data_IF_491378957124
#
_entry.id   IF_491378957124
#
_cell.length_a   1.000
_cell.length_b   1.000
_cell.length_c   1.000
_cell.angle_alpha   90.00
_cell.angle_beta   90.00
_cell.angle_gamma   90.00
#
_symmetry.space_group_name_H-M   'P 1'
#
loop_
_entity.id
_entity.type
_entity.pdbx_description
1 polymer ?
#
# COMPACT_ATOMS: atom_id res chain seq x y z
N UNK A 1 -3.78 8.15 2.17
CA UNK A 1 -4.51 9.60 1.31
C UNK A 1 -4.51 9.11 0.22
N UNK A 2 -5.26 10.19 -0.58
CA UNK A 2 -6.34 10.14 -1.16
C UNK A 2 -5.94 11.19 -2.68
N UNK A 3 -5.49 11.30 -3.85
CA UNK A 3 -5.54 12.30 -5.02
C UNK A 3 -5.66 11.08 -5.78
N UNK A 4 -6.65 12.77 -7.01
CA UNK A 4 -7.23 12.02 -8.64
C UNK A 4 -7.31 10.30 -8.58
N UNK A 5 -7.99 9.90 -7.16
CA UNK A 5 -8.62 8.53 -7.30
C UNK A 5 -7.60 7.88 -7.43
N UNK A 6 -6.55 8.07 -7.19
CA UNK A 6 -5.72 7.33 -6.27
C UNK A 6 -4.91 7.33 -4.64
N UNK A 7 -5.20 6.04 -4.13
CA UNK A 7 -5.11 6.25 -2.53
C UNK A 7 -3.59 5.44 -2.61
N UNK A 8 -3.00 5.71 -1.64
CA UNK A 8 -1.86 5.50 -0.90
C UNK A 8 -1.85 5.05 0.31
N UNK A 9 -1.71 4.00 1.35
CA UNK A 9 -1.37 3.77 2.88
C UNK A 9 -0.03 3.98 3.75
N UNK A 10 -0.17 4.67 4.23
CA UNK A 10 1.14 4.98 5.25
C UNK A 10 0.80 4.47 6.48
N UNK A 11 1.79 3.18 7.21
CA UNK A 11 1.47 2.58 8.21
C UNK A 11 3.07 3.00 8.89
N UNK A 12 3.38 3.44 10.50
CA UNK A 12 4.45 3.84 11.04
C UNK A 12 4.62 3.14 12.23
N UNK A 13 5.55 2.35 12.15
CA UNK A 13 5.99 1.72 13.38
C UNK A 13 7.35 1.93 14.24
N UNK A 14 7.67 1.49 15.18
CA UNK A 14 8.65 2.27 15.86
C UNK A 14 10.02 2.04 15.44
N UNK A 15 10.12 1.15 14.18
CA UNK A 15 11.79 1.36 13.20
C UNK A 15 11.35 1.85 12.16
N UNK A 16 9.87 1.49 11.84
CA UNK A 16 9.61 2.13 9.82
C UNK A 16 8.71 2.67 9.90
N UNK A 17 8.75 3.64 8.36
CA UNK A 17 7.45 3.36 8.19
C UNK A 17 7.59 3.09 6.42
N UNK A 18 5.86 2.69 6.32
CA UNK A 18 5.85 1.63 5.48
C UNK A 18 4.74 2.56 4.48
N UNK A 19 5.34 2.72 3.54
CA UNK A 19 4.23 3.77 2.41
C UNK A 19 3.85 1.79 1.07
N UNK A 20 2.75 1.83 1.41
CA UNK A 20 2.03 1.00 0.65
C UNK A 20 1.39 2.02 -0.70
N UNK A 21 1.63 2.05 -2.04
CA UNK A 21 1.18 2.00 -3.04
C UNK A 21 0.99 0.66 -3.75
N UNK A 22 -0.51 1.23 -3.98
CA UNK A 22 -1.06 -0.70 -5.31
C UNK A 22 0.16 -0.64 -6.49
N UNK A 23 -0.08 1.12 -7.08
CA UNK A 23 0.60 1.07 -8.67
C UNK A 23 2.15 1.03 -8.55
N UNK A 24 2.85 0.93 -6.70
CA UNK A 24 4.26 0.81 -7.16
C UNK A 24 4.79 2.46 -7.37
N UNK A 25 4.37 3.33 -6.89
CA UNK A 25 4.87 4.68 -6.63
C UNK A 25 5.11 4.84 -7.92
N UNK A 26 4.66 4.86 -8.74
CA UNK A 26 4.70 5.56 -10.70
C UNK A 26 4.17 6.82 -10.62
N UNK A 27 3.37 7.41 -9.64
CA UNK A 27 3.31 8.71 -9.74
C UNK A 27 4.43 9.69 -8.69
N UNK A 28 5.55 10.45 -9.05
CA UNK A 28 6.42 11.19 -8.25
C UNK A 28 6.33 11.87 -7.93
N UNK A 29 5.39 12.66 -8.45
CA UNK A 29 3.98 14.29 -8.09
C UNK A 29 3.82 13.93 -6.63
N UNK A 30 3.06 12.61 -6.39
CA UNK A 30 2.88 12.44 -5.00
C UNK A 30 3.71 12.20 -4.15
N UNK A 31 4.66 11.15 -4.72
CA UNK A 31 5.78 10.60 -3.35
C UNK A 31 6.66 11.22 -2.95
N UNK A 32 7.32 12.06 -3.95
CA UNK A 32 8.06 13.02 -3.72
C UNK A 32 7.93 14.06 -2.63
N UNK A 33 7.02 14.38 -2.04
CA UNK A 33 6.54 15.79 -1.02
C UNK A 33 5.96 15.03 -0.08
N UNK A 34 5.74 13.60 0.14
CA UNK A 34 5.57 12.21 1.39
C UNK A 34 6.73 12.14 1.78
N UNK A 35 7.60 11.70 1.28
CA UNK A 35 9.11 11.05 1.21
C UNK A 35 9.68 12.43 2.11
N UNK A 36 9.95 13.84 1.14
CA UNK A 36 10.20 14.90 2.18
C UNK A 36 9.57 14.82 3.42
N UNK A 37 8.60 15.26 3.72
CA UNK A 37 8.00 15.13 5.34
C UNK A 37 8.42 14.71 5.61
N UNK A 38 8.16 12.97 5.83
CA UNK A 38 8.58 12.13 6.40
C UNK A 38 10.04 11.70 7.07
N UNK A 39 10.90 12.17 5.98
CA UNK A 39 12.39 12.01 6.18
C UNK A 39 12.58 13.97 7.47
N UNK A 40 12.12 14.60 6.97
CA UNK A 40 12.23 15.85 7.75
C UNK A 40 11.35 15.28 9.37
N UNK A 41 10.38 14.92 8.88
CA UNK A 41 9.78 14.54 10.85
C UNK A 41 10.60 13.38 11.05
N UNK A 42 10.46 12.44 10.56
CA UNK A 42 10.59 10.85 11.44
C UNK A 42 12.22 10.79 10.93
N UNK A 43 13.41 10.81 10.98
CA UNK A 43 14.44 10.93 10.39
C UNK A 43 14.95 9.85 10.68
N UNK A 44 14.98 8.73 11.92
CA UNK A 44 15.29 8.02 12.03
C UNK A 44 14.50 6.44 11.70
N UNK A 45 14.06 6.52 10.92
CA UNK A 45 12.82 5.49 10.42
C UNK A 45 13.37 5.05 9.46
N UNK A 46 13.33 3.39 9.09
CA UNK A 46 13.59 2.90 7.68
C UNK A 46 12.11 3.18 6.93
N UNK A 47 12.75 3.40 5.64
CA UNK A 47 11.33 3.43 4.92
C UNK A 47 11.08 2.65 4.32
N UNK A 48 10.09 2.25 4.10
CA UNK A 48 9.75 0.75 3.32
C UNK A 48 8.42 0.63 2.21
N UNK A 49 9.08 0.21 0.98
CA UNK A 49 8.24 0.67 -0.60
C UNK A 49 7.73 -0.79 -0.46
N UNK A 50 6.48 -0.72 -1.69
CA UNK A 50 5.94 -2.17 -2.44
C UNK A 50 6.44 -2.00 -3.59
N UNK A 51 6.55 -3.02 -4.38
CA UNK A 51 6.29 -3.21 -5.93
C UNK A 51 5.13 -2.67 -6.34
N UNK A 52 5.00 -2.42 -7.75
CA UNK A 52 3.61 -2.69 -8.58
C UNK A 52 3.06 -3.90 -7.92
N UNK A 53 1.80 -3.79 -7.53
CA UNK A 53 0.71 -5.21 -7.46
C UNK A 53 -0.48 -5.31 -8.09
N UNK A 54 -0.70 -3.44 -8.21
CA UNK A 54 -2.26 -3.13 -9.08
C UNK A 54 -1.73 -3.23 -10.58
N UNK A 55 -3.00 -3.95 -11.50
CA UNK A 55 -3.24 -3.47 -13.01
C UNK A 55 -3.63 -1.63 -13.04
N UNK A 56 -3.01 -1.50 -14.09
CA UNK A 56 -3.09 -0.01 -14.56
C UNK A 56 -4.66 0.56 -15.13
N UNK A 57 -5.55 -0.68 -15.37
CA UNK A 57 -6.78 -0.79 -15.38
C UNK A 57 -7.47 -0.95 -14.16
N UNK A 58 -7.36 -0.98 -13.03
CA UNK A 58 -7.67 -1.45 -11.91
C UNK A 58 -8.13 0.15 -11.03
N UNK A 59 -9.38 -0.07 -10.58
CA UNK A 59 -10.02 1.09 -9.83
C UNK A 59 -10.09 0.63 -8.65
N UNK A 60 -9.22 -0.16 -8.30
CA UNK A 60 -9.56 -0.94 -6.69
C UNK A 60 -8.20 -0.07 -5.95
N UNK A 61 -7.47 1.15 -5.87
CA UNK A 61 -6.65 1.20 -4.96
C UNK A 61 -6.96 1.48 -3.59
N UNK A 62 -8.07 2.11 -3.55
CA UNK A 62 -8.58 1.72 -2.00
C UNK A 62 -9.12 0.82 -1.36
N UNK A 63 -9.56 -0.12 -2.00
CA UNK A 63 -9.29 -1.59 -1.56
C UNK A 63 -8.46 -2.05 -1.15
N UNK A 64 -7.28 -2.21 -1.98
CA UNK A 64 -5.54 -2.94 -1.50
C UNK A 64 -5.36 -1.85 -0.24
N UNK A 65 -5.62 -0.53 0.04
CA UNK A 65 -4.73 0.13 0.81
C UNK A 65 -5.57 -0.40 1.99
N UNK A 66 -7.00 -0.21 1.71
CA UNK A 66 -8.20 -0.81 3.31
C UNK A 66 -7.66 -2.15 4.04
N UNK A 67 -7.19 -2.98 2.85
CA UNK A 67 -6.90 -4.59 3.17
C UNK A 67 -5.77 -4.42 3.72
N UNK A 68 -4.24 -4.16 3.12
CA UNK A 68 -3.30 -3.10 3.62
C UNK A 68 -3.33 -3.14 5.60
N UNK A 69 -3.78 -2.15 5.53
CA UNK A 69 -4.35 -1.57 7.20
C UNK A 69 -4.82 -2.60 7.78
N UNK A 70 -5.92 -3.02 7.54
CA UNK A 70 -6.94 -3.86 7.86
C UNK A 70 -5.46 -5.04 8.47
N UNK A 71 -4.64 -5.62 7.65
CA UNK A 71 -4.12 -6.56 7.73
C UNK A 71 -2.94 -6.32 8.77
N UNK A 72 -2.30 -5.18 8.52
CA UNK A 72 -1.38 -4.78 9.60
C UNK A 72 -1.78 -4.49 10.78
N UNK A 73 -2.94 -4.67 11.25
CA UNK A 73 -4.00 -3.98 12.47
C UNK A 73 -3.95 -5.39 12.76
N UNK A 74 -3.97 -6.81 12.16
CA UNK A 74 -4.01 -7.92 12.41
C UNK A 74 -3.04 -8.51 13.15
N UNK A 75 -1.85 -7.47 12.69
CA UNK A 75 -0.58 -8.02 13.05
C UNK A 75 0.06 -8.96 12.17
N UNK A 76 -0.24 -9.47 10.78
CA UNK A 76 0.55 -9.38 9.89
C UNK A 76 1.69 -8.43 9.52
N UNK A 77 2.89 -9.00 9.14
CA UNK A 77 4.27 -8.14 8.81
C UNK A 77 3.61 -7.34 7.55
N UNK A 78 4.46 -6.23 7.20
CA UNK A 78 4.77 -5.72 5.69
C UNK A 78 4.96 -6.72 4.69
N UNK A 79 5.83 -7.79 5.24
CA UNK A 79 6.16 -8.62 4.03
C UNK A 79 5.14 -9.75 3.92
N UNK A 80 4.85 -10.01 5.11
CA UNK A 80 3.55 -11.24 4.81
C UNK A 80 2.39 -10.55 3.80
N UNK A 81 1.95 -9.74 4.11
CA UNK A 81 0.83 -8.69 3.34
C UNK A 81 1.55 -8.37 2.38
N UNK A 82 2.46 -8.29 1.54
CA UNK A 82 3.42 -8.10 0.55
C UNK A 82 3.05 -9.70 -0.48
N UNK A 83 3.24 -10.78 0.45
CA UNK A 83 3.90 -11.89 -0.10
C UNK A 83 2.22 -12.60 -0.25
N UNK A 84 1.03 -11.83 -0.23
CA UNK A 84 -0.13 -12.36 -0.84
C UNK A 84 -0.33 -12.04 -2.24
N UNK A 85 0.26 -11.61 -2.73
CA UNK A 85 0.35 -10.84 -4.51
C UNK A 85 1.59 -11.24 -4.91
N UNK A 86 0.94 -11.16 -6.34
CA UNK A 86 2.46 -11.97 -7.43
C UNK A 86 2.78 -11.08 -8.48
N UNK A 87 3.61 -11.44 -9.21
CA UNK A 87 3.78 -10.64 -10.72
C UNK A 87 2.61 -10.47 -11.48
N UNK A 88 1.54 -11.17 -11.09
CA UNK A 88 -0.04 -11.79 -12.05
C UNK A 88 -0.78 -10.43 -11.48
N UNK A 89 -0.74 -9.42 -11.82
CA UNK A 89 -1.23 -7.87 -11.80
C UNK A 89 -2.62 -8.17 -11.61
N UNK A 90 -3.38 -8.83 -13.38
CA UNK A 90 -4.62 -8.88 -13.02
C UNK A 90 -5.70 -9.98 -11.91
N UNK A 91 -4.43 -10.93 -11.56
CA UNK A 91 -4.14 -12.31 -10.75
C UNK A 91 -4.89 -11.02 -8.99
N UNK A 92 -4.33 -10.64 -8.77
CA UNK A 92 -4.01 -9.86 -8.08
C UNK A 92 -5.53 -8.64 -7.36
N UNK A 93 -5.96 -8.28 -8.54
CA UNK A 93 -7.07 -7.40 -8.76
C UNK A 93 -8.41 -8.37 -8.22
N UNK A 94 -8.07 -9.87 -8.52
CA UNK A 94 -9.40 -10.40 -8.61
C UNK A 94 -8.93 -11.16 -7.00
N UNK A 95 -7.84 -11.14 -6.42
CA UNK A 95 -7.77 -11.38 -5.14
C UNK A 95 -8.11 -10.71 -4.01
N UNK A 96 -7.94 -9.28 -4.51
CA UNK A 96 -8.09 -8.07 -3.69
C UNK A 96 -9.37 -8.10 -3.27
N UNK A 97 -10.27 -8.02 -4.24
CA UNK A 97 -11.22 -7.82 -4.00
C UNK A 97 -12.34 -9.24 -3.40
N UNK A 98 -11.95 -10.55 -3.50
CA UNK A 98 -11.97 -11.94 -2.70
C UNK A 98 -12.05 -11.50 -1.38
N UNK A 99 -10.86 -10.89 -1.20
CA UNK A 99 -10.17 -10.62 0.36
C UNK A 99 -11.06 -9.11 1.04
N UNK A 100 -11.27 -8.95 0.41
CA UNK A 100 -11.97 -7.56 0.53
C UNK A 100 -14.07 -7.88 0.83
N UNK A 101 -14.11 -8.44 0.00
CA UNK A 101 -15.88 -9.00 0.65
C UNK A 101 -15.68 -9.76 1.75
N UNK A 102 -14.46 -10.69 1.72
CA UNK A 102 -14.41 -11.55 2.90
C UNK A 102 -14.45 -10.50 4.34
N UNK A 103 -13.20 -9.33 4.60
CA UNK A 103 -12.89 -8.94 5.37
C UNK A 103 -13.84 -7.75 5.84
N UNK A 104 -14.87 -6.91 4.73
CA UNK A 104 -15.69 -6.01 5.08
C UNK A 104 -16.52 -6.41 4.66
N UNK A 105 -17.63 -7.13 5.09
CA UNK A 105 -18.91 -7.72 4.59
C UNK A 105 -19.85 -7.12 5.98
#
# INVERSE_FOLDING_TARGET
IIHNNHAIAIHITLQAIELFDPLGFTDKIILEPICKFLKIHLPCKTLMLNSKIQSDTSINCAKYCLLFILLRCKKYTFHKVLSLFSCDLEHNDIRVNKLFDYFFR
#
